data_IF_449073545585
#
_entry.id   IF_449073545585
#
_cell.length_a   1.000
_cell.length_b   1.000
_cell.length_c   1.000
_cell.angle_alpha   90.00
_cell.angle_beta   90.00
_cell.angle_gamma   90.00
#
_symmetry.space_group_name_H-M   'P 1'
#
loop_
_entity.id
_entity.type
_entity.pdbx_description
1 polymer ?
#
# COMPACT_ATOMS: atom_id res chain seq x y z
N UNK A 1 5.78 -4.44 -10.72
CA UNK A 1 5.78 -3.41 -11.17
C UNK A 1 4.59 -2.88 -11.60
N UNK A 2 4.14 -1.67 -11.51
CA UNK A 2 3.13 -1.10 -11.69
C UNK A 2 2.87 0.15 -12.92
N UNK A 3 2.82 0.06 -13.91
CA UNK A 3 3.33 1.51 -14.63
C UNK A 3 1.56 2.42 -15.46
N UNK A 4 0.81 1.71 -15.08
CA UNK A 4 -0.55 2.58 -15.57
C UNK A 4 -1.34 2.85 -13.71
N UNK A 5 -1.68 3.67 -13.66
CA UNK A 5 -2.52 4.38 -12.14
C UNK A 5 -4.19 3.65 -12.43
N UNK A 6 -4.42 3.34 -13.55
CA UNK A 6 -5.48 2.54 -13.73
C UNK A 6 -5.38 1.21 -13.32
N UNK A 7 -4.28 0.67 -13.25
CA UNK A 7 -4.31 -0.72 -13.42
C UNK A 7 -5.18 -1.40 -12.55
N UNK A 8 -5.77 -2.49 -12.39
CA UNK A 8 -6.72 -2.99 -11.73
C UNK A 8 -6.37 -3.82 -10.51
N UNK A 9 -4.98 -4.11 -10.04
CA UNK A 9 -4.27 -4.47 -8.82
C UNK A 9 -4.38 -3.29 -8.19
N UNK A 10 -4.07 -1.64 -8.02
CA UNK A 10 -4.03 -1.02 -7.94
C UNK A 10 -5.28 -0.08 -7.77
N UNK A 11 -6.36 -0.78 -7.92
CA UNK A 11 -7.77 -0.12 -7.92
C UNK A 11 -8.06 0.11 -6.27
N UNK A 12 -7.57 -0.14 -5.40
CA UNK A 12 -7.91 -0.37 -3.66
C UNK A 12 -7.28 1.05 -3.49
N UNK A 13 -6.01 1.21 -4.16
CA UNK A 13 -5.04 2.63 -3.90
C UNK A 13 -5.80 3.46 -3.97
N UNK A 14 -6.97 3.67 -5.54
CA UNK A 14 -7.41 4.87 -5.51
C UNK A 14 -8.70 5.50 -5.51
N UNK A 15 -8.25 6.59 -5.12
CA UNK A 15 -9.66 7.87 -4.60
C UNK A 15 -9.73 7.14 -2.92
N UNK A 16 -9.11 6.92 -1.67
CA UNK A 16 -8.88 7.04 -0.72
C UNK A 16 -9.80 8.08 -0.12
N UNK A 17 -11.22 7.89 -0.09
CA UNK A 17 -11.34 9.09 0.90
C UNK A 17 -11.67 8.75 2.01
N UNK A 18 -11.22 8.89 3.13
CA UNK A 18 -11.31 8.69 4.64
C UNK A 18 -12.48 7.95 5.28
N UNK A 19 -13.94 8.98 4.56
CA UNK A 19 -15.11 8.53 4.35
C UNK A 19 -15.38 6.92 3.65
N UNK A 20 -14.87 6.53 3.01
CA UNK A 20 -15.32 4.98 2.54
C UNK A 20 -14.43 3.69 2.66
N UNK A 21 -13.07 4.00 3.91
CA UNK A 21 -12.41 3.10 4.58
C UNK A 21 -13.15 2.64 5.35
N UNK A 22 -13.91 3.58 6.26
CA UNK A 22 -14.44 2.97 7.49
C UNK A 22 -16.11 2.70 7.30
N UNK A 23 -16.28 2.87 5.85
CA UNK A 23 -17.87 2.42 5.72
C UNK A 23 -17.71 1.45 3.95
N UNK A 24 -16.75 0.94 3.48
CA UNK A 24 -17.05 -0.46 3.11
C UNK A 24 -16.26 -1.60 3.45
N UNK A 25 -16.95 -2.40 3.91
CA UNK A 25 -16.29 -3.49 3.76
C UNK A 25 -15.41 -3.80 5.03
N UNK A 26 -14.75 -2.66 6.05
CA UNK A 26 -13.80 -3.13 6.71
C UNK A 26 -12.62 -3.43 6.85
N UNK A 27 -12.40 -2.58 5.34
CA UNK A 27 -10.60 -2.12 4.84
C UNK A 27 -10.34 -0.89 5.13
N UNK A 28 -8.82 -0.72 5.58
CA UNK A 28 -8.15 0.59 5.49
C UNK A 28 -6.87 0.37 4.55
N UNK A 29 -6.60 1.28 4.46
CA UNK A 29 -5.18 1.63 3.75
C UNK A 29 -4.04 2.15 4.90
N UNK A 30 -3.47 1.43 5.06
CA UNK A 30 -1.86 2.08 6.17
C UNK A 30 -1.09 2.74 4.96
N UNK A 31 -1.04 3.70 5.86
CA UNK A 31 0.59 4.61 5.01
C UNK A 31 1.68 4.49 5.94
N UNK A 32 3.04 4.89 5.49
CA UNK A 32 4.22 4.39 6.25
C UNK A 32 4.81 3.49 6.81
N UNK A 33 6.00 3.55 6.81
CA UNK A 33 7.17 2.18 6.86
C UNK A 33 6.23 1.56 8.26
N UNK A 34 6.07 2.64 9.75
CA UNK A 34 6.23 2.35 10.87
C UNK A 34 4.70 1.73 11.14
N UNK A 35 3.69 1.66 10.44
CA UNK A 35 2.52 1.29 10.24
C UNK A 35 2.37 -0.16 9.51
N UNK A 36 3.33 0.00 8.14
CA UNK A 36 3.39 -1.37 7.87
C UNK A 36 4.07 -2.46 8.44
N UNK A 37 4.91 -1.88 9.41
CA UNK A 37 5.82 -3.00 10.14
C UNK A 37 4.49 -3.27 11.80
N UNK A 38 4.00 -2.80 11.59
CA UNK A 38 2.87 -2.80 12.79
C UNK A 38 1.64 -3.83 12.24
N UNK A 39 1.16 -3.61 11.28
CA UNK A 39 0.23 -4.07 10.43
C UNK A 39 0.55 -5.68 10.25
N UNK A 40 1.83 -5.84 9.71
CA UNK A 40 2.50 -7.31 9.49
C UNK A 40 2.94 -7.85 10.70
N UNK A 41 2.84 -6.91 11.99
CA UNK A 41 2.89 -7.86 13.40
C UNK A 41 1.89 -7.99 13.72
N UNK A 42 1.32 -7.24 13.55
CA UNK A 42 0.01 -7.49 14.45
C UNK A 42 -1.34 -8.84 13.66
N UNK A 43 -1.85 -10.17 14.28
CA UNK A 43 -1.84 -10.51 14.18
C UNK A 43 -4.20 -10.82 14.05
N UNK A 44 -4.42 -9.15 14.02
CA UNK A 44 -5.52 -8.68 14.35
C UNK A 44 -6.09 -8.19 12.56
N UNK A 45 -5.18 -7.98 11.73
CA UNK A 45 -5.84 -7.48 10.04
C UNK A 45 -4.57 -8.57 9.43
N UNK A 46 -5.20 -8.57 8.07
CA UNK A 46 -4.53 -9.35 7.39
C UNK A 46 -4.25 -8.43 5.76
N UNK A 47 -3.05 -7.77 5.55
CA UNK A 47 -3.04 -7.29 4.27
C UNK A 47 -2.97 -8.28 3.32
N UNK A 48 -3.78 -6.89 2.55
CA UNK A 48 -4.19 -7.58 1.17
C UNK A 48 -3.17 -7.45 0.30
N UNK A 49 -2.53 -6.25 0.23
CA UNK A 49 -1.53 -6.28 -0.56
C UNK A 49 -0.65 -4.76 -0.59
N UNK A 50 0.43 -4.32 -0.50
CA UNK A 50 1.63 -3.48 -0.17
C UNK A 50 1.75 -2.95 -2.03
N UNK A 51 1.62 -1.85 -1.80
CA UNK A 51 2.09 -0.21 -2.88
C UNK A 51 3.37 0.28 -2.02
N UNK A 52 4.58 0.28 -3.33
CA UNK A 52 5.12 0.49 -2.55
C UNK A 52 6.13 1.40 -3.40
N UNK A 53 7.09 2.95 -3.48
CA UNK A 53 7.75 3.36 -4.01
C UNK A 53 8.82 2.93 -4.85
N UNK A 54 8.86 3.04 -5.68
CA UNK A 54 10.79 2.04 -5.88
C UNK A 54 11.81 2.23 -5.48
N UNK A 55 12.12 3.88 -5.18
CA UNK A 55 12.96 4.41 -4.62
C UNK A 55 13.61 3.47 -3.12
N UNK A 56 11.93 3.30 -2.47
CA UNK A 56 12.12 2.59 -0.76
C UNK A 56 11.92 1.20 -0.78
N UNK A 57 12.05 0.37 -2.01
CA UNK A 57 11.66 -1.01 -1.89
C UNK A 57 12.94 -1.37 -0.80
N UNK A 58 14.16 -1.77 -1.40
CA UNK A 58 14.95 -1.83 -0.30
C UNK A 58 15.48 -1.35 0.97
N UNK A 59 14.42 -0.55 1.20
CA UNK A 59 14.28 -0.01 2.43
C UNK A 59 13.13 -0.67 3.49
N UNK A 60 12.10 -1.81 2.69
CA UNK A 60 11.58 -2.28 3.32
C UNK A 60 11.89 -3.91 3.02
N UNK A 61 13.15 -4.27 3.06
CA UNK A 61 13.17 -5.81 2.93
C UNK A 61 12.99 -6.30 3.91
N UNK A 62 13.88 -5.87 5.53
CA UNK A 62 13.56 -6.86 6.72
C UNK A 62 11.75 -6.48 7.00
N UNK A 63 11.28 -5.49 7.03
CA UNK A 63 9.76 -5.48 7.27
C UNK A 63 8.99 -6.58 6.24
N UNK A 64 9.11 -6.72 4.83
CA UNK A 64 8.38 -7.56 3.84
C UNK A 64 8.94 -8.97 4.35
N UNK A 65 9.80 -9.05 4.90
CA UNK A 65 10.18 -10.58 5.48
C UNK A 65 8.95 -11.32 6.88
N UNK A 66 8.76 -10.15 6.96
CA UNK A 66 7.56 -10.32 7.80
C UNK A 66 6.09 -10.88 7.53
N UNK A 67 5.95 -10.88 6.36
CA UNK A 67 4.57 -10.67 5.53
C UNK A 67 4.39 -12.01 5.14
N UNK A 68 3.36 -12.82 5.02
CA UNK A 68 2.85 -13.40 4.23
C UNK A 68 3.88 -13.85 2.75
N UNK A 69 4.16 -15.24 2.33
CA UNK A 69 4.61 -15.56 1.40
C UNK A 69 3.74 -14.66 -0.14
N UNK A 70 2.61 -14.98 0.04
CA UNK A 70 1.56 -14.79 -0.87
C UNK A 70 1.43 -13.32 -0.85
N UNK A 71 1.85 -12.48 -0.14
CA UNK A 71 1.62 -11.10 -0.11
C UNK A 71 2.09 -10.35 -1.76
N UNK A 72 1.03 -10.07 -1.80
CA UNK A 72 1.12 -9.25 -3.60
C UNK A 72 2.04 -7.71 -3.13
N UNK A 73 3.41 -7.81 -4.01
CA UNK A 73 3.80 -6.04 -3.39
C UNK A 73 3.86 -5.95 -4.88
N UNK A 74 3.25 -4.64 -5.06
CA UNK A 74 3.44 -3.61 -5.68
C UNK A 74 4.26 -2.67 -6.14
N UNK A 75 5.17 -2.28 -6.95
CA UNK A 75 6.19 -1.41 -7.20
C UNK A 75 5.84 -0.58 -8.27
N UNK A 76 5.78 1.21 -7.52
CA UNK A 76 5.66 1.71 -8.76
C UNK A 76 6.64 2.92 -8.87
N UNK A 77 6.63 3.72 -9.90
CA UNK A 77 7.67 5.11 -9.68
C UNK A 77 6.64 6.85 -8.90
N UNK A 78 7.26 7.45 -8.23
CA UNK A 78 6.80 8.43 -8.17
C UNK A 78 5.86 9.02 -8.60
N UNK A 79 5.37 9.27 -10.15
CA UNK A 79 4.54 9.84 -10.88
C UNK A 79 3.20 8.77 -11.05
N UNK A 80 3.41 7.90 -10.90
CA UNK A 80 2.45 6.63 -11.01
C UNK A 80 1.83 6.35 -9.95
N UNK A 81 2.51 6.61 -8.42
CA UNK A 81 2.47 6.40 -7.18
C UNK A 81 1.44 7.89 -6.73
N UNK A 82 1.46 9.25 -7.53
CA UNK A 82 1.14 10.82 -6.96
C UNK A 82 -0.63 10.23 -7.88
N UNK A 83 -0.40 9.76 -8.95
CA UNK A 83 -1.62 9.47 -9.60
C UNK A 83 -2.66 8.82 -8.93
N UNK A 84 -1.89 8.08 -8.33
CA UNK A 84 -2.62 6.62 -7.81
C UNK A 84 -3.37 7.07 -6.20
N UNK A 85 -2.71 7.63 -5.37
CA UNK A 85 -2.81 8.71 -4.02
C UNK A 85 -4.09 9.49 -4.38
N UNK A 86 -3.92 9.85 -5.65
CA UNK A 86 -4.80 11.24 -5.26
C UNK A 86 -4.86 12.59 -4.75
N UNK A 87 -3.47 12.71 -3.48
CA UNK A 87 -2.79 13.40 -3.14
C UNK A 87 -1.53 13.44 -2.94
N UNK A 88 -0.45 14.78 -2.93
CA UNK A 88 0.61 14.38 -2.35
C UNK A 88 1.13 13.84 -1.75
N UNK A 89 1.54 12.35 -1.36
CA UNK A 89 2.03 11.66 -0.62
C UNK A 89 3.42 12.63 0.26
N UNK A 90 2.80 13.00 1.70
CA UNK A 90 3.29 14.38 2.24
C UNK A 90 4.64 13.49 2.37
N UNK A 91 6.11 13.91 2.10
CA UNK A 91 7.69 13.25 2.30
C UNK A 91 7.91 13.58 3.86
#
# INVERSE_FOLDING_TARGET
>A
RIEDPQDPRVAAYLDIRERDLAGRQGRFVAEGKVVLETLLAAKRFTAESVLVLENRLAGLDGTLRKAPADLPVYVAASEIMDRIAGFHMHR
#
